data_IF_137852647669
#
_entry.id   IF_137852647669
#
_cell.length_a   1.000
_cell.length_b   1.000
_cell.length_c   1.000
_cell.angle_alpha   90.00
_cell.angle_beta   90.00
_cell.angle_gamma   90.00
#
_symmetry.space_group_name_H-M   'P 1'
#
loop_
_entity.id
_entity.type
_entity.pdbx_description
1 polymer ?
#
# COMPACT_ATOMS: atom_id res chain seq x y z
N UNK A 1 -2.18 -23.88 7.02
CA UNK A 1 -1.25 -24.96 7.62
C UNK A 1 -1.68 -25.28 9.00
N UNK A 2 -2.01 -26.80 8.88
CA UNK A 2 -3.20 -27.38 10.27
C UNK A 2 -1.53 -27.88 11.32
N UNK A 3 -2.33 -27.51 12.30
CA UNK A 3 -1.74 -28.58 13.38
C UNK A 3 -2.43 -28.24 14.71
N UNK A 4 -2.96 -29.87 14.99
CA UNK A 4 -4.00 -30.30 16.06
C UNK A 4 -3.51 -30.21 17.53
N UNK A 5 -4.15 -30.14 18.38
CA UNK A 5 -4.09 -31.21 19.94
C UNK A 5 -4.81 -31.35 20.56
N UNK A 6 -5.22 -32.34 20.91
CA UNK A 6 -6.27 -32.72 21.46
C UNK A 6 -6.41 -33.24 23.23
N UNK A 7 -7.01 -32.36 24.33
CA UNK A 7 -7.06 -33.27 25.37
C UNK A 7 -8.27 -32.56 26.24
N UNK A 8 -8.89 -33.53 26.72
CA UNK A 8 -9.46 -33.37 27.57
C UNK A 8 -10.87 -33.20 28.05
N UNK A 9 -11.79 -34.25 28.26
CA UNK A 9 -13.18 -34.58 28.13
C UNK A 9 -13.33 -34.86 30.05
N UNK A 10 -14.17 -33.93 30.81
CA UNK A 10 -14.41 -34.42 32.08
C UNK A 10 -16.50 -34.06 31.64
N UNK A 11 -16.90 -35.66 32.28
CA UNK A 11 -18.21 -36.22 32.34
C UNK A 11 -19.35 -35.18 32.79
N UNK A 12 -20.52 -35.81 32.68
CA UNK A 12 -21.94 -34.78 32.88
C UNK A 12 -21.96 -35.05 34.29
N UNK A 13 -21.68 -33.76 35.14
CA UNK A 13 -22.55 -33.52 36.35
C UNK A 13 -23.86 -33.30 36.34
N UNK A 14 -25.12 -34.68 36.56
CA UNK A 14 -26.13 -34.17 36.67
C UNK A 14 -26.37 -33.67 37.80
N UNK A 15 -27.05 -32.17 37.56
CA UNK A 15 -27.80 -31.39 38.38
C UNK A 15 -29.41 -31.12 38.07
N UNK A 16 -29.90 -32.07 39.63
CA UNK A 16 -31.34 -31.68 40.45
C UNK A 16 -31.99 -30.71 39.77
N UNK A 17 -33.55 -31.26 39.24
CA UNK A 17 -34.67 -30.70 38.83
C UNK A 17 -35.42 -30.19 40.39
N UNK A 18 -35.20 -29.56 41.05
CA UNK A 18 -35.49 -29.23 42.65
C UNK A 18 -37.37 -28.91 41.95
N UNK A 19 -38.11 -29.24 42.76
CA UNK A 19 -39.27 -29.41 42.31
C UNK A 19 -39.70 -29.36 43.54
N UNK A 20 -40.80 -27.79 43.85
CA UNK A 20 -40.77 -27.88 45.13
C UNK A 20 -42.58 -27.05 45.17
N UNK A 21 -43.17 -27.67 45.69
CA UNK A 21 -44.82 -27.52 45.18
C UNK A 21 -45.78 -26.62 46.16
N UNK A 22 -45.05 -25.54 46.12
CA UNK A 22 -45.62 -24.23 46.69
C UNK A 22 -45.34 -22.76 46.07
N UNK A 23 -46.19 -22.22 45.88
CA UNK A 23 -45.86 -20.98 45.12
C UNK A 23 -45.40 -21.09 43.63
N UNK A 24 -46.42 -20.42 42.41
CA UNK A 24 -46.42 -20.41 41.02
C UNK A 24 -45.48 -19.04 40.87
N UNK A 25 -43.98 -18.96 41.24
CA UNK A 25 -43.41 -17.91 40.73
C UNK A 25 -41.87 -18.99 40.14
N UNK A 26 -41.81 -19.02 39.04
CA UNK A 26 -40.53 -19.34 38.68
C UNK A 26 -39.40 -18.67 39.21
N UNK A 27 -38.53 -19.36 39.90
CA UNK A 27 -37.33 -19.05 40.24
C UNK A 27 -36.33 -18.84 39.45
N UNK A 28 -36.18 -17.95 38.42
CA UNK A 28 -35.32 -18.01 37.09
C UNK A 28 -34.13 -17.64 37.85
N UNK A 29 -33.08 -19.18 37.18
CA UNK A 29 -31.90 -19.13 37.55
C UNK A 29 -31.06 -17.97 36.62
N UNK A 30 -30.57 -17.14 36.68
CA UNK A 30 -29.74 -16.04 35.65
C UNK A 30 -28.45 -16.71 35.15
N UNK A 31 -28.38 -17.42 36.19
CA UNK A 31 -26.63 -18.51 35.84
C UNK A 31 -27.08 -19.34 34.73
N UNK A 32 -28.19 -20.14 34.69
CA UNK A 32 -28.56 -21.18 34.01
C UNK A 32 -28.70 -20.41 32.53
N UNK A 33 -29.73 -19.20 32.56
CA UNK A 33 -29.43 -18.26 31.01
C UNK A 33 -28.60 -17.00 30.53
N UNK A 34 -27.63 -17.04 31.44
CA UNK A 34 -26.82 -16.39 30.49
C UNK A 34 -25.68 -17.93 29.99
N UNK A 35 -25.75 -18.74 30.85
CA UNK A 35 -25.11 -20.01 29.81
C UNK A 35 -25.37 -20.25 28.92
N UNK A 36 -26.83 -20.40 28.61
CA UNK A 36 -27.30 -20.53 27.30
C UNK A 36 -27.65 -19.66 26.15
N UNK A 37 -27.24 -18.02 26.61
CA UNK A 37 -27.23 -17.21 25.81
C UNK A 37 -25.44 -16.59 25.36
N UNK A 38 -24.84 -16.80 26.34
CA UNK A 38 -23.47 -16.09 25.89
C UNK A 38 -22.26 -17.38 26.42
N UNK A 39 -22.70 -18.83 27.18
CA UNK A 39 -21.70 -19.72 27.63
C UNK A 39 -21.35 -21.00 26.17
N UNK A 40 -21.34 -22.10 26.98
CA UNK A 40 -20.85 -23.16 25.73
C UNK A 40 -22.20 -23.81 25.03
N UNK A 41 -23.16 -23.62 25.82
CA UNK A 41 -24.72 -24.46 25.83
C UNK A 41 -25.48 -23.69 24.56
N UNK A 42 -24.36 -22.29 24.07
CA UNK A 42 -25.55 -21.77 23.41
C UNK A 42 -25.62 -22.06 21.84
N UNK A 43 -26.82 -22.25 21.32
CA UNK A 43 -27.49 -22.69 20.40
C UNK A 43 -26.67 -21.68 19.08
N UNK A 44 -26.54 -22.08 17.64
CA UNK A 44 -25.86 -21.63 16.76
C UNK A 44 -26.95 -21.27 16.03
N UNK A 45 -26.83 -19.67 16.17
CA UNK A 45 -28.51 -19.12 15.55
C UNK A 45 -28.12 -18.14 14.37
N UNK A 46 -28.21 -18.53 12.90
CA UNK A 46 -28.85 -18.12 11.88
C UNK A 46 -29.09 -16.54 12.14
N UNK A 47 -28.32 -15.75 12.35
CA UNK A 47 -28.89 -14.82 12.61
C UNK A 47 -29.76 -13.83 11.30
N UNK A 48 -30.51 -13.96 10.31
CA UNK A 48 -30.60 -13.14 9.43
C UNK A 48 -29.70 -11.84 9.73
N UNK A 49 -29.01 -11.24 8.76
CA UNK A 49 -28.48 -9.89 9.01
C UNK A 49 -29.71 -8.82 8.67
N UNK A 50 -30.86 -9.33 7.88
CA UNK A 50 -31.78 -8.02 7.42
C UNK A 50 -32.94 -7.82 8.63
N UNK A 51 -32.93 -8.20 9.72
CA UNK A 51 -33.46 -8.49 10.88
C UNK A 51 -32.81 -8.09 12.07
N UNK A 52 -31.20 -7.99 12.12
CA UNK A 52 -30.86 -7.71 13.09
C UNK A 52 -30.13 -5.80 13.37
N UNK A 53 -30.18 -5.32 12.14
CA UNK A 53 -29.92 -3.49 12.17
C UNK A 53 -31.51 -2.58 11.74
N UNK A 54 -31.24 -1.52 11.74
CA UNK A 54 -32.57 -0.74 12.14
C UNK A 54 -32.40 -0.57 10.95
N UNK A 55 -31.72 -0.84 9.82
CA UNK A 55 -31.52 -0.31 8.51
C UNK A 55 -31.39 -1.15 7.43
N UNK A 56 -32.53 -1.81 6.58
CA UNK A 56 -32.46 -3.02 5.51
C UNK A 56 -30.92 -2.76 4.41
N UNK A 57 -29.88 -3.24 5.00
CA UNK A 57 -28.69 -3.57 4.06
C UNK A 57 -29.25 -4.65 3.06
N UNK A 58 -29.02 -4.11 1.87
CA UNK A 58 -29.06 -5.23 0.81
C UNK A 58 -27.64 -6.06 1.39
N UNK A 59 -28.61 -7.69 0.97
CA UNK A 59 -27.26 -8.73 1.23
C UNK A 59 -26.27 -8.99 0.21
N UNK A 60 -25.13 -8.01 0.33
CA UNK A 60 -24.12 -7.96 -0.74
C UNK A 60 -23.65 -9.87 -0.64
N UNK A 61 -23.63 -9.85 -2.09
CA UNK A 61 -23.39 -11.45 -2.48
C UNK A 61 -22.32 -12.26 -1.63
N UNK A 62 -21.61 -13.11 -1.29
CA UNK A 62 -20.35 -13.15 -0.93
C UNK A 62 -19.07 -12.81 -1.94
N UNK A 63 -19.21 -13.12 -2.80
CA UNK A 63 -18.69 -12.68 -4.12
C UNK A 63 -18.32 -11.03 -4.09
N UNK A 64 -19.29 -10.80 -4.08
CA UNK A 64 -19.14 -8.87 -4.31
C UNK A 64 -18.51 -8.22 -2.65
N UNK A 65 -18.64 -9.31 -1.49
CA UNK A 65 -18.05 -9.09 -0.33
C UNK A 65 -16.63 -9.15 -0.48
N UNK A 66 -15.78 -10.09 -1.10
CA UNK A 66 -14.13 -10.44 -1.52
C UNK A 66 -13.99 -9.78 -2.59
N UNK A 67 -14.51 -8.93 -3.89
CA UNK A 67 -14.59 -7.80 -4.57
C UNK A 67 -14.34 -6.69 -3.60
N UNK A 68 -15.04 -6.34 -2.91
CA UNK A 68 -14.85 -5.17 -2.07
C UNK A 68 -14.03 -4.99 -1.17
N UNK A 69 -13.56 -5.91 -0.30
CA UNK A 69 -12.43 -6.04 0.59
C UNK A 69 -10.95 -6.17 -0.30
N UNK A 70 -10.88 -6.91 -2.08
CA UNK A 70 -9.90 -6.31 -3.03
C UNK A 70 -9.56 -5.56 -3.09
N UNK A 71 -10.66 -4.26 -3.59
CA UNK A 71 -10.10 -3.46 -3.83
C UNK A 71 -9.87 -2.12 -2.29
N UNK A 72 -10.23 -2.69 -1.30
CA UNK A 72 -9.77 -1.93 -0.30
C UNK A 72 -8.54 -2.45 0.16
N UNK A 73 -7.90 -3.37 -0.76
CA UNK A 73 -6.63 -3.86 -0.26
C UNK A 73 -5.40 -2.85 -0.50
N UNK A 74 -4.14 -2.71 0.06
CA UNK A 74 -3.12 -2.32 -0.29
C UNK A 74 -2.31 -2.43 -1.31
N UNK A 75 -2.29 -4.02 -1.59
CA UNK A 75 -1.83 -4.29 -3.05
C UNK A 75 -2.80 -3.91 -4.39
N UNK A 76 -4.32 -4.10 -4.20
CA UNK A 76 -4.58 -3.72 -5.46
C UNK A 76 -5.15 -2.19 -5.62
N UNK A 77 -4.68 -1.09 -4.63
CA UNK A 77 -4.28 0.28 -4.50
C UNK A 77 -3.20 0.39 -5.32
N UNK A 78 -1.85 0.07 -4.93
CA UNK A 78 -0.41 0.02 -5.13
C UNK A 78 -0.74 -0.06 -6.13
N UNK A 79 -1.29 -1.35 -7.19
CA UNK A 79 -1.05 -1.69 -8.38
C UNK A 79 -1.74 -0.61 -9.26
N UNK A 80 -3.16 -0.41 -9.11
CA UNK A 80 -3.43 0.79 -9.60
C UNK A 80 -2.63 2.00 -9.80
N UNK A 81 -1.89 2.62 -8.88
CA UNK A 81 -1.32 3.46 -8.73
C UNK A 81 0.02 3.14 -9.57
N UNK A 82 0.50 2.18 -9.31
CA UNK A 82 1.57 1.83 -10.13
C UNK A 82 1.37 1.82 -11.67
N UNK A 83 0.33 1.30 -12.08
CA UNK A 83 0.01 1.60 -13.98
C UNK A 83 -0.77 2.90 -13.89
N UNK A 84 -1.22 3.94 -13.40
CA UNK A 84 -1.46 5.04 -13.31
C UNK A 84 -0.25 5.93 -13.43
N UNK A 85 0.30 5.47 -12.52
CA UNK A 85 1.88 6.44 -12.64
C UNK A 85 2.90 5.81 -13.48
N UNK A 86 2.86 4.86 -14.47
CA UNK A 86 3.97 3.96 -15.25
C UNK A 86 2.74 4.76 -16.75
N UNK A 87 1.60 4.64 -17.13
CA UNK A 87 0.94 5.77 -18.09
C UNK A 87 0.98 7.31 -18.11
N UNK A 88 1.42 7.90 -17.01
CA UNK A 88 1.68 9.63 -16.86
C UNK A 88 2.83 9.62 -17.00
N UNK A 89 3.12 8.68 -16.82
CA UNK A 89 5.27 8.75 -16.80
C UNK A 89 5.64 8.33 -18.14
N UNK A 90 4.91 7.60 -18.90
CA UNK A 90 5.38 7.31 -20.41
C UNK A 90 4.94 8.35 -21.09
N UNK A 91 4.04 8.91 -20.93
CA UNK A 91 2.94 9.86 -21.65
C UNK A 91 4.31 11.69 -21.45
N UNK A 92 4.51 11.45 -20.29
CA UNK A 92 5.25 12.42 -20.13
C UNK A 92 7.00 12.18 -20.35
N UNK A 93 7.42 11.53 -20.64
CA UNK A 93 8.54 10.88 -21.38
C UNK A 93 8.48 10.73 -22.59
N UNK A 94 7.84 10.42 -23.66
CA UNK A 94 7.33 10.44 -25.03
C UNK A 94 7.47 11.59 -25.34
N UNK A 95 6.27 12.75 -24.56
CA UNK A 95 6.45 14.22 -24.83
C UNK A 95 7.74 15.08 -24.47
N UNK A 96 8.50 14.54 -23.66
CA UNK A 96 9.78 14.91 -23.21
C UNK A 96 11.00 14.90 -24.41
N UNK A 97 11.02 13.30 -24.98
CA UNK A 97 11.48 13.22 -26.29
C UNK A 97 11.13 13.58 -27.04
N UNK A 98 10.12 13.82 -27.57
CA UNK A 98 9.68 14.45 -28.88
C UNK A 98 10.39 16.21 -29.25
N UNK A 99 10.53 16.56 -27.74
CA UNK A 99 11.56 17.92 -27.53
C UNK A 99 13.07 18.01 -27.75
N UNK A 100 13.76 16.82 -27.46
CA UNK A 100 14.72 16.42 -27.43
C UNK A 100 15.35 16.39 -28.79
N UNK A 101 15.95 17.70 -29.79
CA UNK A 101 16.50 17.59 -31.04
C UNK A 101 17.73 17.28 -31.16
N UNK A 102 18.35 16.21 -30.36
CA UNK A 102 20.22 15.67 -30.51
C UNK A 102 19.89 14.22 -30.98
N UNK A 103 18.47 14.28 -31.41
CA UNK A 103 18.75 12.54 -32.02
C UNK A 103 18.74 12.66 -33.83
N UNK A 104 19.36 13.14 -34.54
CA UNK A 104 18.62 13.76 -35.71
C UNK A 104 20.46 14.22 -37.13
N UNK A 105 21.35 14.64 -36.17
CA UNK A 105 22.38 15.22 -37.09
C UNK A 105 24.08 14.44 -36.44
N UNK A 106 24.45 13.05 -36.86
CA UNK A 106 25.35 12.47 -37.16
C UNK A 106 26.28 13.10 -38.37
N UNK A 107 27.18 13.90 -38.34
CA UNK A 107 27.93 14.62 -39.95
C UNK A 107 28.26 13.71 -40.63
N UNK A 108 28.55 12.63 -40.23
CA UNK A 108 29.26 11.54 -41.07
C UNK A 108 28.49 10.73 -42.37
N UNK A 109 26.95 10.69 -42.33
CA UNK A 109 26.96 9.60 -43.15
C UNK A 109 24.90 10.75 -43.68
N UNK A 110 24.76 11.53 -44.64
CA UNK A 110 23.95 12.26 -44.64
C UNK A 110 22.44 11.62 -45.55
N UNK A 111 22.50 10.16 -45.93
CA UNK A 111 21.51 9.49 -46.64
C UNK A 111 21.08 8.38 -45.92
N UNK A 112 21.46 7.97 -44.81
CA UNK A 112 20.81 7.11 -44.15
C UNK A 112 20.26 7.56 -42.78
N UNK A 113 18.97 8.34 -43.13
CA UNK A 113 18.09 8.34 -42.50
C UNK A 113 17.80 7.40 -41.09
N UNK A 114 18.16 7.67 -39.89
CA UNK A 114 18.22 7.18 -38.84
C UNK A 114 16.39 6.35 -38.88
N UNK A 115 16.37 5.10 -39.28
CA UNK A 115 14.97 4.82 -39.43
C UNK A 115 14.18 4.88 -38.30
N UNK A 116 12.69 5.46 -38.79
CA UNK A 116 11.50 6.20 -37.40
C UNK A 116 11.74 4.74 -36.37
N UNK A 117 12.24 4.09 -37.20
CA UNK A 117 11.68 2.46 -35.50
C UNK A 117 13.33 2.68 -34.93
N UNK A 118 14.38 2.78 -35.10
CA UNK A 118 15.22 3.10 -34.61
C UNK A 118 15.34 4.37 -33.35
N UNK A 119 14.77 5.72 -34.39
CA UNK A 119 14.63 6.74 -33.18
C UNK A 119 13.41 6.53 -32.14
N UNK A 120 12.64 6.28 -32.49
CA UNK A 120 11.58 5.63 -31.76
C UNK A 120 11.81 4.51 -30.61
N UNK A 121 12.81 3.85 -30.76
CA UNK A 121 13.39 2.64 -29.70
C UNK A 121 14.58 3.68 -29.03
N UNK A 122 15.13 4.51 -29.35
CA UNK A 122 15.93 5.43 -28.47
C UNK A 122 15.29 6.29 -27.33
N UNK A 123 14.09 7.08 -28.53
CA UNK A 123 13.30 7.51 -27.23
C UNK A 123 12.24 6.76 -26.45
N UNK A 124 11.73 5.59 -27.18
CA UNK A 124 10.94 4.98 -26.03
C UNK A 124 11.88 4.06 -25.01
N UNK A 125 12.97 3.76 -25.42
CA UNK A 125 13.99 3.18 -24.34
C UNK A 125 14.09 4.59 -22.95
N UNK A 126 14.05 5.41 -23.58
CA UNK A 126 14.50 6.86 -22.11
C UNK A 126 12.71 7.06 -21.85
N UNK A 127 11.79 6.75 -22.40
CA UNK A 127 10.40 7.40 -21.71
C UNK A 127 10.02 6.15 -20.96
N UNK A 128 10.49 4.54 -21.29
CA UNK A 128 10.46 3.18 -20.39
C UNK A 128 10.95 3.64 -19.32
N UNK A 129 12.34 4.62 -19.13
CA UNK A 129 13.15 4.78 -17.85
C UNK A 129 12.05 5.93 -17.23
N UNK A 130 11.53 6.98 -17.18
CA UNK A 130 10.59 8.09 -16.50
C UNK A 130 9.13 7.20 -16.58
N UNK A 131 8.41 6.56 -16.70
CA UNK A 131 7.56 5.43 -17.10
C UNK A 131 7.66 4.28 -15.31
N UNK A 132 8.77 3.85 -15.53
CA UNK A 132 9.09 3.45 -14.51
C UNK A 132 9.28 3.85 -13.56
N UNK A 133 9.75 4.97 -13.16
CA UNK A 133 10.09 5.76 -12.19
C UNK A 133 9.17 6.49 -11.30
N UNK A 134 8.07 6.69 -12.40
CA UNK A 134 6.68 7.37 -11.95
C UNK A 134 5.74 6.60 -11.21
N UNK A 135 5.70 5.26 -12.12
CA UNK A 135 5.49 3.87 -11.48
C UNK A 135 5.70 3.58 -9.43
N UNK A 136 6.89 3.55 -9.97
CA UNK A 136 7.55 3.36 -8.43
C UNK A 136 6.98 4.35 -7.15
N UNK A 137 7.47 5.75 -7.45
CA UNK A 137 6.93 6.61 -7.10
C UNK A 137 5.67 6.72 -6.55
N UNK A 138 4.27 6.63 -7.62
CA UNK A 138 2.69 6.09 -7.04
C UNK A 138 2.74 4.49 -6.45
N UNK A 139 3.50 3.48 -6.50
CA UNK A 139 3.27 2.62 -6.08
C UNK A 139 3.66 2.38 -4.03
N UNK A 140 4.73 3.16 -4.48
CA UNK A 140 5.59 3.71 -2.34
C UNK A 140 4.70 4.56 -1.96
N UNK A 141 3.70 5.71 -2.74
CA UNK A 141 3.39 6.89 -1.99
C UNK A 141 1.72 5.89 -1.57
N UNK A 142 1.07 5.38 -2.40
CA UNK A 142 -0.04 4.54 -2.25
C UNK A 142 0.06 3.16 -1.15
N UNK A 143 1.09 2.58 -1.63
CA UNK A 143 1.51 1.21 0.06
C UNK A 143 1.18 2.26 0.92
N UNK A 144 2.30 3.12 0.65
CA UNK A 144 2.47 3.86 2.58
C UNK A 144 1.47 4.43 2.98
N UNK A 145 0.65 4.93 2.30
CA UNK A 145 -0.85 5.57 2.75
C UNK A 145 -1.57 4.75 3.37
N UNK A 146 -1.78 3.56 2.45
CA UNK A 146 -2.68 2.38 2.69
C UNK A 146 -2.46 1.89 4.01
N UNK A 147 -1.37 1.74 4.53
CA UNK A 147 -0.44 1.44 5.47
C UNK A 147 -1.25 2.02 6.62
N UNK A 148 -0.30 3.37 7.06
CA UNK A 148 -1.15 4.39 7.12
C UNK A 148 -2.38 4.31 7.94
N UNK A 149 -3.50 4.83 6.92
CA UNK A 149 -4.83 4.37 7.15
C UNK A 149 -5.26 3.01 7.96
N UNK A 150 -4.72 1.90 7.18
CA UNK A 150 -4.79 0.86 8.15
C UNK A 150 -4.44 0.77 9.76
N UNK A 151 -3.44 1.02 9.89
CA UNK A 151 -3.17 1.38 11.28
C UNK A 151 -3.77 2.33 12.14
N UNK A 152 -4.19 3.63 11.67
CA UNK A 152 -4.53 4.54 12.12
C UNK A 152 -6.75 4.21 12.35
N UNK A 153 -6.72 3.61 11.06
CA UNK A 153 -8.50 3.61 11.20
C UNK A 153 -9.24 4.98 10.53
N UNK A 154 -7.82 5.89 10.04
CA UNK A 154 -8.40 7.16 10.13
C UNK A 154 -8.28 7.70 7.93
N UNK A 155 -8.92 8.00 7.64
CA UNK A 155 -8.67 8.73 6.77
C UNK A 155 -8.41 10.82 6.45
N UNK A 156 -7.38 10.90 6.65
CA UNK A 156 -6.76 12.30 7.08
C UNK A 156 -5.83 12.70 5.93
N UNK A 157 -5.60 14.00 5.68
CA UNK A 157 -4.95 14.99 4.77
C UNK A 157 -3.44 14.58 5.22
N UNK A 158 -3.65 14.47 6.59
CA UNK A 158 -1.95 14.42 7.39
C UNK A 158 -1.27 12.90 6.90
N UNK A 159 -2.39 12.17 6.41
CA UNK A 159 -1.82 10.52 5.95
C UNK A 159 -0.78 11.11 5.04
N UNK A 160 -1.46 11.53 3.82
CA UNK A 160 -0.98 11.79 2.83
C UNK A 160 0.23 12.89 2.80
N UNK A 161 0.61 13.20 3.73
CA UNK A 161 1.50 13.99 3.76
C UNK A 161 2.73 13.55 4.44
N UNK A 162 2.40 12.64 5.35
CA UNK A 162 3.42 11.28 6.29
C UNK A 162 3.68 10.47 5.17
N UNK A 163 3.15 10.10 3.92
CA UNK A 163 3.55 9.09 3.22
C UNK A 163 4.38 9.70 1.82
N UNK A 164 4.06 11.05 1.55
CA UNK A 164 4.90 11.60 0.93
C UNK A 164 6.39 12.23 1.62
N UNK A 165 6.21 12.28 2.92
CA UNK A 165 7.50 13.00 3.62
C UNK A 165 8.27 11.43 3.11
N UNK A 166 8.04 10.02 3.17
CA UNK A 166 7.89 8.89 3.79
C UNK A 166 8.92 8.20 2.33
N UNK A 167 7.89 8.53 1.48
CA UNK A 167 8.12 8.07 -0.05
C UNK A 167 9.27 9.35 -0.32
N UNK A 168 9.64 10.08 -0.41
CA UNK A 168 10.28 11.81 -0.74
C UNK A 168 11.73 11.42 0.14
N UNK A 169 11.77 10.52 0.99
CA UNK A 169 12.92 10.79 2.21
C UNK A 169 13.38 9.28 1.73
N UNK A 170 12.78 8.07 1.38
CA UNK A 170 13.50 6.80 0.99
C UNK A 170 14.14 7.03 -0.59
N UNK A 171 13.30 7.78 -1.31
CA UNK A 171 13.47 8.21 -2.89
C UNK A 171 14.85 9.06 -2.71
N UNK A 172 14.89 10.01 -1.96
CA UNK A 172 16.14 11.47 -1.86
C UNK A 172 17.13 10.20 -1.19
N UNK A 173 17.38 9.71 -0.54
CA UNK A 173 18.59 8.53 0.35
C UNK A 173 18.72 8.17 -0.90
N UNK A 174 17.86 7.07 -1.78
CA UNK A 174 18.59 6.05 -2.76
C UNK A 174 19.22 6.92 -4.05
N UNK A 175 18.39 7.80 -4.53
CA UNK A 175 18.95 8.65 -5.39
C UNK A 175 20.11 9.73 -5.72
N UNK A 176 20.62 9.81 -4.21
CA UNK A 176 22.30 9.89 -4.01
C UNK A 176 22.81 8.93 -3.98
N UNK A 177 22.84 8.10 -3.87
CA UNK A 177 23.46 6.08 -4.00
C UNK A 177 23.72 6.55 -5.34
N UNK A 178 22.52 6.70 -6.29
CA UNK A 178 22.84 6.46 -7.93
C UNK A 178 23.71 7.38 -8.38
N UNK A 179 23.41 8.18 -7.73
CA UNK A 179 24.41 9.19 -8.68
C UNK A 179 25.98 9.20 -7.79
N UNK A 180 25.99 8.95 -6.61
CA UNK A 180 27.32 8.29 -6.35
C UNK A 180 27.89 6.99 -6.43
N UNK A 181 27.58 5.88 -7.11
CA UNK A 181 27.86 4.99 -8.07
C UNK A 181 28.29 4.97 -9.19
N UNK A 182 27.54 6.40 -10.00
CA UNK A 182 28.28 6.15 -11.55
C UNK A 182 29.17 7.40 -11.62
N UNK A 183 29.42 8.08 -10.84
CA UNK A 183 30.43 9.14 -10.43
C UNK A 183 31.46 8.82 -9.74
N UNK A 184 31.68 7.98 -8.57
CA UNK A 184 32.72 7.04 -8.03
C UNK A 184 33.39 5.89 -8.79
N UNK A 185 32.55 5.15 -9.37
CA UNK A 185 33.36 4.08 -10.19
C UNK A 185 33.80 4.70 -11.42
N UNK A 186 33.75 5.46 -12.03
CA UNK A 186 34.19 6.04 -13.30
C UNK A 186 34.87 7.18 -13.13
N UNK A 187 34.98 7.82 -11.67
CA UNK A 187 36.52 8.94 -11.41
C UNK A 187 36.96 8.67 -10.78
N UNK A 188 37.00 7.44 -9.91
CA UNK A 188 38.03 7.49 -8.62
C UNK A 188 38.39 5.57 -8.24
N UNK A 189 37.65 5.28 -9.21
CA UNK A 189 38.20 3.05 -9.05
C UNK A 189 38.55 2.86 -7.56
N UNK A 190 37.19 3.79 -6.95
CA UNK A 190 37.68 3.39 -4.98
C UNK A 190 36.87 2.30 -4.94
N UNK A 191 37.89 1.14 -4.01
CA UNK A 191 37.96 -0.13 -3.94
C UNK A 191 37.91 0.45 -1.79
N UNK A 192 37.73 1.52 -1.28
CA UNK A 192 37.98 1.81 -0.42
C UNK A 192 35.86 1.85 0.18
N UNK A 193 35.48 0.84 0.72
CA UNK A 193 34.23 0.90 1.70
C UNK A 193 33.58 1.80 3.03
N UNK A 194 35.12 1.81 3.42
CA UNK A 194 34.83 2.74 4.23
C UNK A 194 34.97 4.47 3.48
N UNK A 195 35.44 4.86 2.80
CA UNK A 195 34.96 6.25 2.42
C UNK A 195 33.94 6.35 1.66
N UNK A 196 33.01 5.42 1.29
CA UNK A 196 31.77 5.53 0.56
C UNK A 196 30.74 5.42 1.72
N UNK A 197 30.98 5.15 3.02
CA UNK A 197 30.05 5.29 4.06
C UNK A 197 30.43 6.51 4.29
N UNK A 198 31.49 7.06 4.80
CA UNK A 198 31.85 8.24 5.42
C UNK A 198 31.33 9.68 4.00
N UNK A 199 31.43 9.20 3.33
CA UNK A 199 30.75 10.42 2.25
C UNK A 199 29.44 10.73 2.01
N UNK A 200 28.79 9.16 1.31
CA UNK A 200 27.54 8.96 0.74
C UNK A 200 26.51 9.08 2.07
N UNK A 201 26.94 9.00 3.54
CA UNK A 201 25.83 8.99 4.28
C UNK A 201 25.54 10.14 4.94
N UNK A 202 26.11 11.32 4.92
CA UNK A 202 25.79 12.40 5.00
C UNK A 202 24.72 13.18 3.89
N UNK A 203 25.66 12.76 3.02
CA UNK A 203 25.09 12.97 1.61
C UNK A 203 23.52 12.77 1.27
N UNK A 204 23.95 11.43 1.83
CA UNK A 204 22.42 10.76 1.36
C UNK A 204 20.98 11.20 2.43
N UNK A 205 21.95 11.60 3.76
CA UNK A 205 20.83 12.01 4.57
C UNK A 205 20.67 13.33 4.20
N UNK A 206 21.33 14.60 3.75
CA UNK A 206 20.32 15.68 3.41
C UNK A 206 19.73 15.41 2.55
N UNK A 207 20.08 15.05 1.32
CA UNK A 207 19.08 14.24 -0.13
C UNK A 207 17.41 14.02 0.89
N UNK A 208 17.88 12.69 1.50
CA UNK A 208 16.50 12.26 1.99
C UNK A 208 15.46 13.64 3.14
N UNK A 209 16.35 14.40 4.02
CA UNK A 209 15.52 14.95 4.33
C UNK A 209 15.06 16.51 3.31
N UNK A 210 15.70 16.46 2.09
CA UNK A 210 15.00 17.45 1.22
C UNK A 210 14.15 16.79 0.77
N UNK A 211 14.27 15.41 0.26
CA UNK A 211 12.78 14.73 -0.02
C UNK A 211 11.78 14.77 0.83
N UNK A 212 12.19 14.34 1.78
CA UNK A 212 11.05 14.58 2.67
C UNK A 212 10.55 15.66 2.38
N UNK A 213 10.58 16.99 2.91
CA UNK A 213 10.25 18.43 2.91
C UNK A 213 9.80 18.56 1.54
N UNK A 214 10.39 18.26 0.73
CA UNK A 214 9.83 18.17 -0.88
C UNK A 214 8.73 17.71 -0.96
N UNK A 215 8.17 16.49 -1.06
CA UNK A 215 7.02 15.46 -0.99
C UNK A 215 6.45 15.89 -0.14
N UNK A 216 6.39 15.64 1.37
CA UNK A 216 5.09 16.39 2.23
C UNK A 216 4.71 17.68 1.95
N UNK A 217 5.15 18.66 1.30
CA UNK A 217 4.83 20.07 0.79
C UNK A 217 3.99 20.28 -0.34
N UNK A 218 4.41 18.81 -1.34
CA UNK A 218 3.93 18.74 -2.38
C UNK A 218 2.38 17.97 -2.06
N UNK A 219 2.56 16.83 -1.46
CA UNK A 219 1.18 16.04 -1.12
C UNK A 219 0.59 17.09 0.01
N UNK A 220 0.62 17.90 0.51
CA UNK A 220 -0.15 18.81 1.44
C UNK A 220 -0.75 19.33 0.15
N UNK A 221 -0.23 20.56 -0.76
CA UNK A 221 -0.46 21.07 -2.17
C UNK A 221 -1.51 20.47 -2.54
N UNK A 222 -1.83 19.33 -2.79
CA UNK A 222 -1.99 18.66 -3.44
C UNK A 222 -3.73 18.35 -2.87
N UNK A 223 -3.43 18.13 -1.55
CA UNK A 223 -4.67 17.74 -0.65
C UNK A 223 -5.32 19.27 -0.71
N UNK A 224 -4.41 20.57 -0.73
CA UNK A 224 -5.23 21.61 -0.40
C UNK A 224 -6.22 21.76 -1.36
N UNK A 225 -5.65 21.64 -2.83
CA UNK A 225 -6.35 21.53 -4.23
C UNK A 225 -7.43 20.64 -4.36
N UNK A 226 -7.58 19.77 -4.01
CA UNK A 226 -8.82 18.53 -4.22
C UNK A 226 -9.47 19.04 -2.94
N UNK A 227 -9.50 19.60 -1.82
CA UNK A 227 -10.53 19.93 -0.85
C UNK A 227 -11.45 21.04 -0.81
#
# INVERSE_FOLDING_TARGET
MAASTDTGNPAPSDSHVSTDPATGCSTLQYSMILDHLIGDRRPVKDLNPAVMGGLPMPSKSDEQKMIERGMESCAFKSVLACVGGFVLGGAFGIFTAGIDTNVGLDPKDPLRTPTAREVLKDMGQRGMSYAKNFAIVGAMFSCTECIIESHRGKSDWKNAVYSGCVTGGAIGFRGMQQLYFNVLIQRYRVRNICLIINICLPAGLKAGVLGCGGFAAFSAAIEYYLR
#
